data_IF_223445097507
#
_entry.id   IF_223445097507
#
_cell.length_a   1.000
_cell.length_b   1.000
_cell.length_c   1.000
_cell.angle_alpha   90.00
_cell.angle_beta   90.00
_cell.angle_gamma   90.00
#
_symmetry.space_group_name_H-M   'P 1'
#
loop_
_entity.id
_entity.type
_entity.pdbx_description
1 polymer ?
#
# COMPACT_ATOMS: atom_id res chain seq x y z
N UNK A 1 8.03 12.10 7.59
CA UNK A 1 8.31 10.66 8.05
C UNK A 1 7.43 9.75 8.88
N UNK A 2 6.12 10.68 9.16
CA UNK A 2 5.40 9.99 10.11
C UNK A 2 4.57 9.01 9.34
N UNK A 3 3.97 9.37 7.99
CA UNK A 3 2.80 8.62 7.29
C UNK A 3 3.27 7.03 6.80
N UNK A 4 4.75 6.79 6.73
CA UNK A 4 5.34 5.20 6.52
C UNK A 4 5.36 4.26 7.66
N UNK A 5 5.32 5.07 8.75
CA UNK A 5 5.34 4.55 10.43
C UNK A 5 3.68 4.71 10.87
N UNK A 6 3.27 5.43 10.16
CA UNK A 6 1.71 5.19 10.55
C UNK A 6 0.83 4.41 9.46
N UNK A 7 1.08 4.22 8.46
CA UNK A 7 0.71 3.26 7.27
C UNK A 7 1.00 1.43 8.03
N UNK A 8 2.47 1.63 8.26
CA UNK A 8 2.78 0.37 8.48
C UNK A 8 2.03 -0.18 9.82
N UNK A 9 1.78 0.55 10.86
CA UNK A 9 0.65 0.06 12.04
C UNK A 9 -0.51 0.03 11.16
N UNK A 10 -0.94 0.86 10.28
CA UNK A 10 -2.17 0.06 10.00
C UNK A 10 -2.70 -1.32 9.05
N UNK A 11 -1.43 -1.43 8.10
CA UNK A 11 -1.26 -2.39 7.83
C UNK A 11 -0.94 -3.57 9.07
N UNK A 12 -0.50 -3.50 9.93
CA UNK A 12 -0.08 -4.87 10.66
C UNK A 12 -1.36 -4.78 11.49
N UNK A 13 -1.83 -3.75 11.64
CA UNK A 13 -3.13 -4.14 12.74
C UNK A 13 -4.14 -4.26 11.94
N UNK A 14 -4.50 -4.56 10.43
CA UNK A 14 -5.85 -5.07 9.76
C UNK A 14 -6.51 -3.88 10.00
N UNK A 15 -6.56 -2.28 9.90
CA UNK A 15 -7.24 -1.37 9.90
C UNK A 15 -7.07 -0.23 8.70
N UNK A 16 -5.86 -1.24 7.48
CA UNK A 16 -5.66 0.10 6.43
C UNK A 16 -6.40 -0.22 5.61
N UNK A 17 -6.74 1.11 4.70
CA UNK A 17 -7.76 1.16 3.51
C UNK A 17 -8.67 0.85 3.57
N UNK A 18 -9.48 0.95 5.26
CA UNK A 18 -11.37 1.23 5.02
C UNK A 18 -11.67 1.95 4.62
N UNK A 19 -12.93 1.64 3.47
CA UNK A 19 -13.36 0.48 2.94
C UNK A 19 -13.01 -0.56 2.34
N UNK A 20 -12.39 -0.23 1.68
CA UNK A 20 -11.12 -1.53 0.67
C UNK A 20 -10.87 -2.62 1.26
N UNK A 21 -10.38 -2.71 2.08
CA UNK A 21 -10.12 -4.01 2.88
C UNK A 21 -11.01 -4.23 3.94
N UNK A 22 -12.18 -3.76 3.67
CA UNK A 22 -13.12 -4.03 4.67
C UNK A 22 -13.46 -6.15 4.59
N UNK A 23 -13.28 -6.45 5.36
CA UNK A 23 -13.60 -8.49 4.94
C UNK A 23 -12.51 -8.65 4.68
N UNK A 24 -11.32 -8.34 3.85
CA UNK A 24 -10.16 -8.79 3.49
C UNK A 24 -9.28 -9.93 4.73
N UNK A 25 -8.83 -10.88 4.30
CA UNK A 25 -8.23 -11.78 5.47
C UNK A 25 -6.44 -11.76 4.66
N UNK A 26 -6.15 -10.62 4.55
CA UNK A 26 -4.98 -10.14 4.18
C UNK A 26 -3.94 -10.23 5.77
N UNK A 27 -4.29 -10.60 6.97
CA UNK A 27 -3.11 -10.55 7.77
C UNK A 27 -2.57 -11.49 7.96
N UNK A 28 -2.98 -12.59 7.15
CA UNK A 28 -2.39 -14.12 7.22
C UNK A 28 -0.93 -14.19 6.30
N UNK A 29 -0.94 -13.31 5.35
CA UNK A 29 -0.21 -12.87 4.20
C UNK A 29 1.27 -12.68 4.82
N UNK A 30 0.93 -11.35 6.18
CA UNK A 30 2.06 -10.77 6.83
C UNK A 30 3.61 -12.36 7.23
N UNK A 31 2.97 -13.34 7.03
CA UNK A 31 3.92 -14.38 7.83
C UNK A 31 4.06 -15.56 6.93
N UNK A 32 3.37 -15.70 5.79
CA UNK A 32 3.16 -16.30 4.33
C UNK A 32 3.75 -16.19 3.24
N UNK A 33 3.59 -14.79 2.83
CA UNK A 33 3.78 -14.00 1.60
C UNK A 33 4.47 -12.61 1.63
N UNK A 34 5.51 -12.51 2.21
CA UNK A 34 5.88 -11.16 2.69
C UNK A 34 6.37 -10.05 1.81
N UNK A 35 6.20 -10.98 0.02
CA UNK A 35 6.28 -10.08 -1.06
C UNK A 35 5.06 -9.26 -1.50
N UNK A 36 3.84 -9.70 -0.77
CA UNK A 36 2.63 -8.78 -1.62
C UNK A 36 3.06 -7.71 -0.62
N UNK A 37 3.38 -8.00 1.13
CA UNK A 37 3.71 -6.96 1.98
C UNK A 37 4.69 -6.25 1.35
N UNK A 38 5.50 -6.53 0.72
CA UNK A 38 7.06 -5.22 0.57
C UNK A 38 5.97 -4.76 -0.15
N UNK A 39 5.05 -5.55 -1.87
CA UNK A 39 4.71 -4.28 -3.10
C UNK A 39 3.74 -3.42 -2.09
N UNK A 40 2.86 -3.77 -1.60
CA UNK A 40 1.91 -3.26 -0.60
C UNK A 40 2.66 -1.34 -0.39
N UNK A 41 3.96 -2.05 0.77
CA UNK A 41 4.38 -1.19 1.22
C UNK A 41 5.05 0.10 0.17
N UNK A 42 5.47 -0.52 -1.19
CA UNK A 42 6.26 -0.07 -2.26
C UNK A 42 5.46 1.04 -2.52
N UNK A 43 4.11 0.37 -2.60
CA UNK A 43 2.77 1.19 -3.61
C UNK A 43 2.88 2.50 -2.95
N UNK A 44 2.47 2.23 -1.69
CA UNK A 44 2.25 3.47 -0.70
C UNK A 44 3.54 4.52 -0.84
N UNK A 45 4.71 4.08 -0.71
CA UNK A 45 6.25 4.91 -0.65
C UNK A 45 6.09 5.27 -2.01
N UNK A 46 6.07 4.39 -3.15
CA UNK A 46 5.79 5.44 -4.98
C UNK A 46 4.75 6.39 -5.23
N UNK A 47 3.90 6.11 -4.03
CA UNK A 47 2.73 7.27 -5.09
C UNK A 47 2.64 8.29 -3.63
N UNK A 48 3.39 8.38 -2.55
CA UNK A 48 3.43 9.89 -1.93
C UNK A 48 3.79 10.64 -2.35
N UNK A 49 3.13 11.78 -2.77
CA UNK A 49 3.82 13.56 -2.73
C UNK A 49 3.88 13.98 -1.65
N UNK A 50 5.26 14.34 -1.75
CA UNK A 50 5.82 15.84 -0.52
C UNK A 50 5.90 16.46 -0.82
N UNK A 51 5.40 17.76 -0.25
CA UNK A 51 5.84 19.25 -1.04
C UNK A 51 6.83 19.90 -0.82
N UNK A 52 7.81 21.43 -0.94
CA UNK A 52 8.52 21.41 -0.93
C UNK A 52 8.67 21.69 0.45
N UNK A 53 8.04 21.42 1.63
CA UNK A 53 8.21 21.82 3.18
C UNK A 53 8.66 19.91 3.78
N UNK A 54 8.37 19.20 2.83
CA UNK A 54 8.47 17.75 3.76
C UNK A 54 6.99 17.54 4.19
N UNK A 55 6.14 18.10 3.73
CA UNK A 55 4.86 17.84 3.98
C UNK A 55 3.86 16.51 3.17
N UNK A 56 3.44 15.10 3.09
CA UNK A 56 2.66 14.55 2.77
C UNK A 56 1.63 15.63 2.37
N UNK A 57 1.38 15.45 1.23
CA UNK A 57 -0.46 16.02 0.66
C UNK A 57 -1.35 15.02 0.01
N UNK A 58 -0.83 13.61 -0.32
CA UNK A 58 -1.63 12.89 -0.85
C UNK A 58 -1.68 11.84 -0.04
N UNK A 59 -1.86 11.46 1.10
CA UNK A 59 -1.47 10.12 1.92
C UNK A 59 -2.55 9.42 1.89
N UNK A 60 -3.93 9.61 1.56
CA UNK A 60 -5.24 9.15 1.69
C UNK A 60 -5.02 8.33 0.25
N UNK A 61 -4.80 9.29 -0.96
CA UNK A 61 -4.68 8.65 -2.23
C UNK A 61 -3.70 7.57 -2.28
N UNK A 62 -2.42 7.57 -1.33
CA UNK A 62 -1.80 6.85 -1.64
C UNK A 62 -2.32 5.14 -0.88
N UNK A 63 -2.24 5.57 0.45
CA UNK A 63 -3.24 4.60 1.21
C UNK A 63 -4.16 3.88 0.37
N UNK A 64 -5.07 4.13 -0.33
CA UNK A 64 -6.19 3.95 -1.54
C UNK A 64 -5.56 2.97 -2.19
N UNK A 65 -4.08 3.43 -3.20
CA UNK A 65 -3.74 2.60 -4.38
C UNK A 65 -3.15 1.25 -3.68
N UNK A 66 -2.31 1.42 -2.32
CA UNK A 66 -1.66 0.16 -2.12
C UNK A 66 -2.92 -0.68 -1.30
N UNK A 67 -3.77 -0.09 -0.88
CA UNK A 67 -5.12 -0.98 -0.67
C UNK A 67 -5.40 -2.01 -1.35
N UNK A 68 -6.01 -1.29 -2.87
CA UNK A 68 -6.14 -1.72 -3.83
C UNK A 68 -5.48 -3.09 -4.42
N UNK A 69 -4.09 -2.80 -4.41
CA UNK A 69 -3.35 -3.80 -4.70
C UNK A 69 -3.42 -4.67 -3.71
N UNK A 70 -3.35 -4.81 -2.48
CA UNK A 70 -3.62 -6.09 -1.56
C UNK A 70 -5.08 -6.59 -1.55
N UNK A 71 -6.29 -6.23 -2.04
CA UNK A 71 -7.50 -6.58 -2.48
C UNK A 71 -7.62 -7.18 -3.76
N UNK A 72 -6.65 -7.08 -4.40
CA UNK A 72 -6.84 -7.79 -5.64
C UNK A 72 -5.74 -8.86 -5.73
N UNK A 73 -4.87 -8.43 -4.67
CA UNK A 73 -3.91 -9.69 -4.58
C UNK A 73 -4.82 -10.94 -3.28
N UNK A 74 -5.75 -10.63 -2.83
CA UNK A 74 -6.53 -11.66 -1.79
C UNK A 74 -7.64 -11.90 -2.60
N UNK A 75 -8.79 -11.06 -3.79
CA UNK A 75 -9.66 -11.37 -4.26
C UNK A 75 -9.39 -11.28 -5.78
N UNK A 76 -9.22 -12.88 -6.33
CA UNK A 76 -9.05 -12.34 -7.80
C UNK A 76 -10.49 -11.87 -8.85
N UNK A 77 -11.37 -11.75 -8.04
CA UNK A 77 -12.49 -10.88 -8.80
C UNK A 77 -12.47 -9.59 -8.33
N UNK A 78 -11.72 -9.02 -7.83
CA UNK A 78 -11.63 -7.12 -7.67
C UNK A 78 -10.65 -6.71 -8.68
N UNK A 79 -11.21 -5.96 -9.19
CA UNK A 79 -10.25 -4.99 -10.40
C UNK A 79 -10.08 -3.65 -9.66
N UNK A 80 -8.68 -3.36 -10.23
CA UNK A 80 -8.16 -1.98 -9.76
C UNK A 80 -8.53 -1.29 -10.77
N UNK A 81 -9.55 -0.22 -10.67
CA UNK A 81 -9.60 0.96 -11.42
C UNK A 81 -9.46 2.15 -11.08
N UNK A 82 -8.68 3.14 -11.31
CA UNK A 82 -7.67 2.86 -12.78
C UNK A 82 -6.89 1.99 -12.74
N UNK A 83 -5.92 1.07 -13.46
CA UNK A 83 -5.13 0.12 -13.33
C UNK A 83 -4.00 0.63 -12.68
N UNK A 84 -2.98 -0.48 -11.56
CA UNK A 84 -2.00 0.13 -11.40
C UNK A 84 -1.06 0.80 -12.40
N UNK A 85 -0.26 1.59 -12.28
CA UNK A 85 0.72 1.93 -12.96
C UNK A 85 2.28 1.35 -13.06
N UNK A 86 3.27 1.18 -13.97
CA UNK A 86 4.55 0.64 -13.73
C UNK A 86 5.10 1.00 -12.65
N UNK A 87 5.06 2.48 -12.45
CA UNK A 87 6.18 3.03 -11.75
C UNK A 87 5.21 2.83 -10.04
N UNK A 88 4.21 2.98 -10.01
CA UNK A 88 3.43 2.59 -8.76
C UNK A 88 4.08 1.20 -7.88
N UNK A 89 3.98 0.32 -8.91
CA UNK A 89 4.83 -0.67 -8.37
C UNK A 89 6.08 -1.37 -8.70
N UNK A 90 7.13 -0.11 -8.72
CA UNK A 90 8.77 -0.64 -9.10
C UNK A 90 9.19 -0.70 -7.86
N UNK A 91 9.60 -1.45 -7.82
CA UNK A 91 10.49 -1.99 -6.50
C UNK A 91 12.07 -1.44 -6.70
N UNK A 92 12.64 -0.58 -5.87
CA UNK A 92 14.25 -0.22 -5.54
C UNK A 92 14.59 -0.79 -4.67
N UNK A 93 16.25 -1.34 -5.31
CA UNK A 93 17.28 -1.75 -4.66
C UNK A 93 17.27 -0.68 -3.37
N UNK A 94 18.04 -1.00 -2.37
CA UNK A 94 18.77 -0.22 -1.14
C UNK A 94 19.73 0.99 -2.32
N UNK A 95 19.61 2.32 -1.39
CA UNK A 95 20.69 2.77 -1.98
C UNK A 95 21.83 2.14 -1.23
N UNK A 96 22.50 1.94 -2.00
CA UNK A 96 24.54 1.65 -2.01
C UNK A 96 25.10 2.50 -1.00
#
# INVERSE_FOLDING_TARGET
MYELRLFAFWLANGTLGLPVLEGVPYLELMGREPSAIEQTMAIFANVLEVDERGQVVNARAAQQRAAQYLRSYCDPSYEVVPPLEDWEVELHAPAV
#
